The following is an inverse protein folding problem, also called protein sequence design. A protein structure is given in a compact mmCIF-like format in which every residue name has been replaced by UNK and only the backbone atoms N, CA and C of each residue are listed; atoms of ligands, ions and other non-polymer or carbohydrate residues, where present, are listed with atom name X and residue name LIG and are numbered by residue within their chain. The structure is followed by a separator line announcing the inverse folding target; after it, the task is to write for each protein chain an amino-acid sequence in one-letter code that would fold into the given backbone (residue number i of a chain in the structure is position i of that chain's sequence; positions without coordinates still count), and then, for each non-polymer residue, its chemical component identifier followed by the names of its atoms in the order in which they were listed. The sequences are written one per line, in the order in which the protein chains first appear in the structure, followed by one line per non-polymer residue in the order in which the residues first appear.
data_IF_903072826050
#
_entry.id   IF_903072826050
#
_cell.length_a   1.000
_cell.length_b   1.000
_cell.length_c   1.000
_cell.angle_alpha   90.00
_cell.angle_beta   90.00
_cell.angle_gamma   90.00
#
_symmetry.space_group_name_H-M   'P 1'
#
loop_
_entity.id
_entity.type
_entity.pdbx_description
1 polymer ?
#
# COMPACT_ATOMS: atom_id res chain seq x y z
N UNK A 1 -15.22 -5.92 -5.26
CA UNK A 1 -14.82 -4.20 -6.25
C UNK A 1 -15.42 -4.56 -7.38
N UNK A 2 -15.71 -3.49 -7.82
CA UNK A 2 -16.48 -3.35 -9.33
C UNK A 2 -15.32 -2.78 -10.27
N UNK A 3 -14.62 -3.12 -11.66
CA UNK A 3 -13.27 -2.40 -11.74
C UNK A 3 -13.62 -0.74 -12.04
N UNK A 4 -14.47 -0.36 -12.83
CA UNK A 4 -15.04 0.84 -12.45
C UNK A 4 -14.37 1.77 -11.01
N UNK A 5 -14.98 1.05 -10.25
CA UNK A 5 -14.38 1.39 -8.76
C UNK A 5 -13.27 1.58 -8.77
N UNK A 6 -12.38 0.64 -8.95
CA UNK A 6 -11.07 0.42 -8.96
C UNK A 6 -10.47 1.38 -9.51
N UNK A 7 -10.77 1.42 -10.61
CA UNK A 7 -9.74 2.66 -11.62
C UNK A 7 -10.41 3.86 -11.09
N UNK A 8 -11.63 4.37 -10.66
CA UNK A 8 -12.22 5.73 -9.67
C UNK A 8 -10.97 5.57 -8.53
N UNK A 9 -10.65 5.28 -7.83
CA UNK A 9 -9.82 4.64 -6.53
C UNK A 9 -8.54 4.97 -7.02
N UNK A 10 -7.94 3.90 -8.30
CA UNK A 10 -6.60 4.28 -8.73
C UNK A 10 -6.41 5.67 -8.65
N UNK A 11 -6.92 6.31 -9.80
CA UNK A 11 -6.92 7.83 -10.19
C UNK A 11 -7.13 8.67 -9.12
N UNK A 12 -7.54 8.46 -7.68
CA UNK A 12 -7.38 9.08 -6.92
C UNK A 12 -6.38 8.99 -5.94
N UNK A 13 -5.55 7.96 -6.13
CA UNK A 13 -4.54 7.58 -5.82
C UNK A 13 -3.09 8.18 -6.56
N UNK A 14 -3.32 8.38 -7.19
CA UNK A 14 -2.14 8.54 -8.57
C UNK A 14 -1.30 9.97 -7.93
N UNK A 15 -2.03 10.48 -7.57
CA UNK A 15 -1.07 12.37 -7.05
C UNK A 15 -0.89 11.92 -5.72
N UNK A 16 -1.77 11.43 -4.67
CA UNK A 16 -0.53 11.66 -3.32
C UNK A 16 0.28 9.86 -3.25
N UNK A 17 0.42 9.70 -4.01
CA UNK A 17 0.91 8.00 -4.09
C UNK A 17 2.35 8.43 -4.82
N UNK A 18 2.24 9.11 -5.63
CA UNK A 18 3.45 9.36 -6.50
C UNK A 18 4.86 9.93 -5.77
N UNK A 19 5.98 9.09 -5.91
CA UNK A 19 7.03 9.05 -5.25
C UNK A 19 7.07 9.22 -4.08
N UNK A 20 5.95 8.78 -3.00
CA UNK A 20 5.66 8.69 -1.67
C UNK A 20 6.59 8.02 -0.92
N UNK A 21 7.18 8.27 -0.04
CA UNK A 21 8.64 7.47 1.09
C UNK A 21 7.88 6.32 1.76
N UNK A 22 8.00 5.27 1.55
CA UNK A 22 7.65 4.03 2.26
C UNK A 22 8.36 4.47 3.63
N UNK A 23 7.78 4.98 5.01
CA UNK A 23 8.51 4.95 6.45
C UNK A 23 7.92 4.13 7.28
N UNK A 24 7.15 3.22 7.08
CA UNK A 24 6.46 2.00 7.95
C UNK A 24 5.59 1.13 7.13
N UNK A 25 5.60 -0.39 7.16
CA UNK A 25 5.01 -1.18 6.28
C UNK A 25 4.34 -2.54 7.72
N UNK A 26 3.48 -1.98 7.61
CA UNK A 26 3.15 -3.03 8.89
C UNK A 26 1.90 -4.25 8.88
N UNK A 27 1.52 -5.25 9.10
CA UNK A 27 0.66 -6.53 9.20
C UNK A 27 -0.50 -6.43 10.35
N UNK A 28 -1.53 -5.87 10.52
CA UNK A 28 -2.24 -5.80 11.48
C UNK A 28 -3.05 -7.01 11.84
N UNK A 29 -3.00 -7.21 10.54
CA UNK A 29 -3.76 -8.87 10.66
C UNK A 29 -3.69 -9.46 9.19
N UNK A 30 -3.60 -11.06 8.88
CA UNK A 30 -3.01 -11.73 8.15
C UNK A 30 -3.40 -11.36 6.54
N UNK A 31 -4.44 -10.77 6.53
CA UNK A 31 -4.70 -10.41 5.29
C UNK A 31 -4.56 -9.33 4.54
N UNK A 32 -4.55 -8.08 5.68
CA UNK A 32 -3.92 -6.38 5.89
C UNK A 32 -2.83 -5.81 5.65
N UNK A 33 -2.32 -5.06 4.84
CA UNK A 33 -1.04 -4.31 4.56
C UNK A 33 -1.33 -3.17 4.95
N UNK A 34 -0.53 -2.05 5.57
CA UNK A 34 -0.59 -0.97 5.99
C UNK A 34 0.56 -0.10 5.58
N UNK A 35 0.35 0.57 4.59
CA UNK A 35 1.83 1.46 4.28
C UNK A 35 1.79 2.93 4.96
N UNK A 36 2.43 3.37 5.86
CA UNK A 36 3.03 4.52 6.07
C UNK A 36 3.84 5.39 5.54
N UNK A 37 3.10 6.19 4.47
CA UNK A 37 3.81 6.90 3.26
C UNK A 37 4.27 8.44 4.05
N UNK A 38 5.08 9.27 3.44
CA UNK A 38 5.25 10.65 3.60
C UNK A 38 5.55 11.23 1.57
N UNK A 39 4.50 11.66 1.33
CA UNK A 39 4.28 12.18 -0.34
C UNK A 39 5.14 14.06 0.17
N UNK A 40 6.15 14.02 0.73
CA UNK A 40 6.25 15.69 0.29
C UNK A 40 5.81 16.60 1.14
N UNK A 41 4.19 16.27 1.83
CA UNK A 41 3.58 17.60 2.07
C UNK A 41 3.04 16.93 3.68
N UNK A 42 2.59 15.10 3.57
CA UNK A 42 2.19 15.00 4.67
C UNK A 42 1.90 13.36 5.17
N UNK A 43 2.03 13.08 6.30
CA UNK A 43 2.32 11.37 6.18
C UNK A 43 0.52 10.94 5.81
N UNK A 44 0.68 10.01 4.74
CA UNK A 44 -0.34 9.09 4.78
C UNK A 44 -0.33 7.64 4.77
N UNK A 45 -1.19 6.97 4.91
CA UNK A 45 -1.44 5.61 5.36
C UNK A 45 -2.61 4.61 4.51
N UNK A 46 -1.80 3.94 3.32
CA UNK A 46 -2.28 3.51 2.52
C UNK A 46 -2.87 2.19 3.23
N UNK A 47 -4.37 1.54 2.93
CA UNK A 47 -4.38 0.28 3.71
C UNK A 47 -4.62 -0.36 2.14
N UNK A 48 -4.27 -1.75 2.27
CA UNK A 48 -4.50 -2.53 1.32
C UNK A 48 -5.11 -4.04 2.07
N UNK A 49 -6.18 -4.48 1.36
CA UNK A 49 -6.43 -5.64 1.89
C UNK A 49 -7.13 -6.45 1.31
N UNK A 50 -6.47 -8.04 1.25
CA UNK A 50 -6.87 -9.20 0.71
C UNK A 50 -8.15 -9.82 1.46
N UNK A 51 -8.34 -9.60 2.10
CA UNK A 51 -9.88 -10.16 2.92
C UNK A 51 -10.58 -10.42 1.68
N UNK A 52 -11.26 -12.03 1.49
CA UNK A 52 -12.03 -12.18 0.59
C UNK A 52 -13.51 -11.22 0.88
N UNK A 53 -13.79 -11.46 1.56
CA UNK A 53 -15.00 -10.04 1.62
C UNK A 53 -14.94 -8.47 1.49
N UNK A 54 -14.00 -8.33 1.86
CA UNK A 54 -13.53 -6.92 2.11
C UNK A 54 -12.17 -6.76 1.37
N UNK A 55 -11.89 -6.78 0.11
CA UNK A 55 -10.67 -6.83 -0.54
C UNK A 55 -11.03 -5.11 -0.98
N UNK A 56 -10.38 -4.22 -0.68
CA UNK A 56 -9.94 -3.00 -1.35
C UNK A 56 -8.53 -2.12 -0.74
N UNK A 57 -8.55 -1.17 -1.01
CA UNK A 57 -7.58 -0.44 -1.47
C UNK A 57 -7.75 1.29 -0.89
N UNK A 58 -7.51 1.56 0.26
CA UNK A 58 -7.66 2.80 0.04
C UNK A 58 -6.67 4.30 1.48
N UNK A 59 -6.81 5.11 1.36
CA UNK A 59 -5.96 6.02 2.40
C UNK A 59 -7.01 5.94 3.84
N UNK A 60 -6.53 5.89 4.68
CA UNK A 60 -7.25 6.10 5.97
C UNK A 60 -6.48 6.79 6.93
N UNK A 61 -7.32 7.28 7.78
CA UNK A 61 -6.68 8.29 8.93
C UNK A 61 -6.65 6.99 10.49
N UNK A 62 -7.26 5.88 10.26
CA UNK A 62 -7.30 4.99 11.26
C UNK A 62 -5.76 4.26 11.72
N UNK A 63 -5.78 4.17 13.07
CA UNK A 63 -4.86 3.90 13.59
C UNK A 63 -4.80 2.51 14.23
N UNK A 64 -3.67 1.62 13.57
CA UNK A 64 -3.81 0.24 14.35
C UNK A 64 -2.49 -0.44 15.61
N UNK A 65 -2.61 -1.31 16.16
CA UNK A 65 -2.35 -1.39 17.17
C UNK A 65 -0.73 -2.00 16.10
N UNK A 66 0.35 -1.76 16.72
CA UNK A 66 1.31 -2.46 16.32
C UNK A 66 1.39 -3.87 16.66
N UNK A 67 1.51 -5.14 15.95
CA UNK A 67 1.92 -6.25 16.68
C UNK A 67 3.14 -6.17 17.55
N UNK A 68 3.29 -6.66 18.79
CA UNK A 68 4.47 -7.09 19.62
C UNK A 68 5.80 -7.95 18.24
N UNK A 69 5.25 -8.51 17.76
CA UNK A 69 6.17 -9.71 16.86
C UNK A 69 6.11 -9.14 15.15
N UNK A 70 6.42 -8.25 14.55
CA UNK A 70 6.01 -7.83 13.27
C UNK A 70 6.33 -9.60 12.13
N UNK A 71 5.52 -9.81 11.56
CA UNK A 71 5.20 -11.11 10.81
C UNK A 71 6.28 -11.08 9.68
N UNK A 72 6.94 -11.87 8.93
CA UNK A 72 8.18 -11.90 8.08
C UNK A 72 8.10 -11.41 6.75
N UNK A 73 6.67 -11.46 6.33
CA UNK A 73 6.12 -10.73 5.30
C UNK A 73 6.47 -9.03 5.02
N UNK A 74 5.76 -8.22 6.36
CA UNK A 74 6.49 -6.95 6.34
C UNK A 74 7.92 -6.87 6.76
N UNK A 75 8.75 -7.39 7.45
CA UNK A 75 10.02 -7.45 7.61
C UNK A 75 10.55 -7.32 5.94
N UNK A 76 10.24 -8.36 5.03
CA UNK A 76 10.32 -8.33 3.88
C UNK A 76 9.95 -7.37 2.89
N UNK A 77 8.69 -6.70 2.97
CA UNK A 77 8.46 -5.52 2.51
C UNK A 77 9.37 -4.67 2.77
N UNK A 78 9.61 -4.03 4.03
CA UNK A 78 10.08 -3.19 4.52
C UNK A 78 12.02 -2.97 4.14
N UNK A 79 11.69 -4.46 3.94
CA UNK A 79 13.50 -4.43 3.44
C UNK A 79 13.92 -4.12 2.07
N UNK A 80 12.51 -4.14 1.36
CA UNK A 80 13.18 -4.26 -0.15
C UNK A 80 12.18 -2.95 -0.82
N UNK A 81 11.38 -2.53 0.17
CA UNK A 81 10.44 -1.04 -0.62
C UNK A 81 10.78 0.28 0.31
N UNK A 82 11.47 1.04 -0.45
CA UNK A 82 11.64 2.42 -0.11
C UNK A 82 10.73 3.55 -0.40
N UNK A 83 10.53 3.57 -2.07
CA UNK A 83 9.47 4.68 -2.42
C UNK A 83 8.00 4.08 -3.19
N UNK A 84 7.18 3.82 -3.61
CA UNK A 84 6.30 4.25 -4.41
C UNK A 84 6.33 5.04 -5.77
N UNK A 85 6.79 4.86 -6.50
CA UNK A 85 6.63 5.40 -8.01
C UNK A 85 5.28 5.62 -8.54
N UNK A 86 4.87 4.42 -8.55
CA UNK A 86 3.53 4.80 -9.26
C UNK A 86 2.15 3.94 -8.84
N UNK A 87 0.74 4.07 -9.02
CA UNK A 87 0.01 3.07 -8.67
C UNK A 87 -1.01 3.21 -10.58
N UNK A 88 -1.26 2.02 -11.04
CA UNK A 88 -2.07 1.87 -11.94
C UNK A 88 -2.56 0.32 -11.91
N UNK A 89 -3.70 0.03 -12.97
CA UNK A 89 -4.94 -0.65 -12.71
C UNK A 89 -4.03 -1.42 -14.46
N UNK A 90 -3.90 -2.85 -14.02
CA UNK A 90 -3.25 -3.90 -15.22
C UNK A 90 -4.24 -4.45 -15.91
N UNK A 91 -4.35 -4.13 -17.55
CA UNK A 91 -5.07 -4.85 -18.24
C UNK A 91 -6.53 -4.55 -18.45
N UNK A 92 -6.91 -3.71 -17.52
CA UNK A 92 -7.92 -3.26 -17.21
C UNK A 92 -9.22 -4.68 -16.52
N UNK A 93 -8.11 -5.32 -15.58
CA UNK A 93 -8.89 -6.21 -14.20
C UNK A 93 -8.71 -5.79 -13.48
N UNK A 94 -9.20 -6.84 -12.48
CA UNK A 94 -9.09 -6.07 -10.84
C UNK A 94 -7.91 -6.28 -10.13
N UNK A 95 -7.17 -6.01 -11.00
CA UNK A 95 -5.51 -5.92 -10.52
C UNK A 95 -5.20 -4.84 -10.24
N UNK A 96 -3.95 -4.06 -9.21
CA UNK A 96 -3.58 -2.95 -8.98
C UNK A 96 -2.08 -3.14 -8.83
N UNK A 97 -1.85 -2.37 -9.71
CA UNK A 97 0.02 -2.31 -9.61
C UNK A 97 0.28 -1.21 -8.81
N UNK A 98 1.49 -1.19 -8.34
CA UNK A 98 2.39 -0.43 -7.47
C UNK A 98 3.75 -0.89 -7.66
N UNK A 99 4.11 0.38 -8.23
CA UNK A 99 5.13 0.52 -9.34
C UNK A 99 6.78 0.97 -7.77
N UNK A 100 7.42 -0.01 -7.85
CA UNK A 100 8.45 0.40 -6.59
C UNK A 100 10.16 0.42 -6.70
N UNK A 101 10.28 1.94 -5.84
CA UNK A 101 11.87 1.56 -5.48
C UNK A 101 12.39 0.91 -4.38
N UNK A 102 13.52 -0.11 -4.30
CA UNK A 102 14.11 -0.61 -3.19
C UNK A 102 15.46 -0.41 -3.00
N UNK A 103 16.14 -0.82 -2.29
CA UNK A 103 17.53 -1.41 -2.23
C UNK A 103 17.78 -2.92 -2.75
N UNK A 104 18.40 -3.16 -3.89
CA UNK A 104 18.44 -4.27 -4.44
C UNK A 104 18.85 -5.39 -3.16
N UNK A 105 17.92 -6.48 -2.88
CA UNK A 105 18.75 -7.40 -1.78
C UNK A 105 20.23 -8.12 -2.45
N UNK A 106 21.32 -7.54 -1.83
CA UNK A 106 22.53 -8.55 -2.30
C UNK A 106 22.12 -9.79 -1.70
#
# INVERSE_FOLDING_TARGET
MKLDLIKHVVAELAEPLADARVSKIYQPAPEIILFKLWNGRETLRLLLSAEVQKSRLHLTDRTWPNPHIPPRFCQLLRARITRIDSISVVNDDRIVQLECQGKQGS
#
